data_IF_378490705837
#
_entry.id   IF_378490705837
#
_cell.length_a   1.000
_cell.length_b   1.000
_cell.length_c   1.000
_cell.angle_alpha   90.00
_cell.angle_beta   90.00
_cell.angle_gamma   90.00
#
_symmetry.space_group_name_H-M   'P 1'
#
loop_
_entity.id
_entity.type
_entity.pdbx_description
1 polymer ?
#
# COMPACT_ATOMS: atom_id res chain seq x y z
N UNK A 1 3.10 1.39 13.96
CA UNK A 1 2.72 1.69 12.35
C UNK A 1 2.84 0.30 11.27
N UNK A 2 2.26 -0.24 10.08
CA UNK A 2 2.55 -0.99 9.32
C UNK A 2 2.14 -2.35 10.09
N UNK A 3 1.14 -2.03 11.15
CA UNK A 3 0.74 -3.05 12.04
C UNK A 3 0.09 -4.40 10.66
N UNK A 4 -0.42 -4.17 9.61
CA UNK A 4 -0.84 -5.51 9.14
C UNK A 4 0.31 -6.42 8.89
N UNK A 5 1.48 -5.79 8.60
CA UNK A 5 2.83 -7.58 8.77
C UNK A 5 3.25 -7.70 9.61
N UNK A 6 2.44 -7.60 11.19
CA UNK A 6 2.75 -7.91 12.57
C UNK A 6 2.01 -9.35 12.49
N UNK A 7 2.72 -10.48 12.99
CA UNK A 7 2.42 -12.06 13.18
C UNK A 7 1.77 -11.88 14.13
N UNK A 8 0.53 -12.79 14.60
CA UNK A 8 -0.10 -13.56 15.76
C UNK A 8 0.77 -13.55 16.76
N UNK A 9 2.18 -13.86 16.77
CA UNK A 9 3.14 -14.39 17.83
C UNK A 9 3.36 -12.92 18.41
N UNK A 10 4.10 -11.92 17.11
CA UNK A 10 4.13 -10.77 17.88
C UNK A 10 3.34 -9.64 18.53
N UNK A 11 2.20 -10.01 17.84
CA UNK A 11 0.80 -9.09 18.63
C UNK A 11 1.28 -9.90 20.21
N UNK A 12 0.42 -10.95 19.95
CA UNK A 12 0.78 -11.60 21.89
C UNK A 12 1.85 -11.27 22.36
N UNK A 13 3.08 -11.15 22.06
CA UNK A 13 4.04 -10.64 22.60
C UNK A 13 3.93 -9.22 23.23
N UNK A 14 3.48 -8.33 22.56
CA UNK A 14 3.03 -6.74 22.41
C UNK A 14 1.72 -6.87 23.62
N UNK A 15 0.94 -8.14 23.51
CA UNK A 15 -0.18 -7.88 24.75
C UNK A 15 0.89 -8.22 25.95
N UNK A 16 1.64 -9.24 25.90
CA UNK A 16 2.13 -9.86 27.43
C UNK A 16 3.23 -8.37 27.76
N UNK A 17 3.88 -7.55 26.89
CA UNK A 17 4.28 -6.47 27.95
C UNK A 17 3.71 -5.35 28.17
N UNK A 18 2.87 -5.43 27.25
CA UNK A 18 2.16 -3.87 27.59
C UNK A 18 0.56 -4.07 27.94
N UNK A 19 0.08 -4.89 28.21
CA UNK A 19 -1.26 -5.39 28.91
C UNK A 19 -1.09 -6.55 29.57
N UNK A 20 -0.49 -7.04 30.46
CA UNK A 20 0.04 -8.23 30.80
C UNK A 20 -1.25 -8.10 32.11
N UNK A 21 -1.98 -7.44 32.58
CA UNK A 21 -2.76 -7.42 33.83
C UNK A 21 -3.84 -6.08 33.83
N UNK A 22 -4.82 -6.11 34.70
CA UNK A 22 -5.53 -5.13 34.92
C UNK A 22 -4.98 -3.75 35.28
N UNK A 23 -3.70 -4.09 35.95
CA UNK A 23 -3.31 -2.89 36.79
C UNK A 23 -1.84 -2.14 35.93
N UNK A 24 -1.42 -3.35 35.09
CA UNK A 24 -0.06 -2.82 34.40
C UNK A 24 -0.57 -2.63 32.59
N UNK A 25 -1.45 -1.56 32.36
CA UNK A 25 -2.06 -1.17 31.14
C UNK A 25 -1.44 -0.02 30.09
N UNK A 26 -0.80 -0.49 29.08
CA UNK A 26 0.23 0.78 28.51
C UNK A 26 -1.20 1.31 27.16
N UNK A 27 -1.32 2.55 27.32
CA UNK A 27 -2.08 2.58 26.17
C UNK A 27 -1.30 2.58 24.85
N UNK A 28 -1.63 1.83 23.56
CA UNK A 28 -1.30 1.67 22.50
C UNK A 28 -1.80 2.14 21.18
N UNK A 29 -1.44 2.56 20.50
CA UNK A 29 -1.67 2.74 18.79
C UNK A 29 -1.01 2.01 18.21
N UNK A 30 -2.16 1.66 17.26
CA UNK A 30 -1.64 0.83 15.77
C UNK A 30 -2.38 1.35 14.74
N UNK A 31 -1.64 1.35 13.87
CA UNK A 31 -1.83 2.25 12.81
C UNK A 31 -1.67 0.90 11.32
N UNK A 32 -2.30 0.72 10.69
CA UNK A 32 -1.85 0.05 8.88
C UNK A 32 -2.82 0.08 8.67
N UNK A 33 -2.60 -0.81 6.88
CA UNK A 33 -3.25 -0.82 5.96
C UNK A 33 -3.78 -2.55 5.45
N UNK A 34 -4.63 -3.00 6.12
CA UNK A 34 -5.14 -4.66 5.81
C UNK A 34 -4.92 -4.99 4.40
N UNK A 35 -4.87 -4.25 3.10
CA UNK A 35 -5.04 -4.47 2.11
C UNK A 35 -3.38 -4.43 1.37
N UNK A 36 -2.53 -3.80 2.55
CA UNK A 36 -1.55 -3.98 1.81
C UNK A 36 -0.37 -5.20 2.93
N UNK A 37 -0.83 -5.62 3.27
CA UNK A 37 -0.78 -6.64 3.89
C UNK A 37 0.23 -7.88 3.17
N UNK A 38 1.37 -8.27 2.34
CA UNK A 38 2.06 -8.62 1.88
C UNK A 38 3.01 -9.72 2.15
N UNK A 39 2.86 -9.70 3.86
CA UNK A 39 3.97 -10.89 4.06
C UNK A 39 3.58 -12.18 5.08
N UNK A 40 2.60 -11.98 4.40
CA UNK A 40 1.98 -13.65 4.97
C UNK A 40 2.84 -14.78 5.19
N UNK A 41 4.12 -14.71 4.47
CA UNK A 41 5.00 -15.98 4.40
C UNK A 41 6.16 -15.74 5.42
N UNK A 42 6.21 -14.69 6.21
CA UNK A 42 6.78 -14.08 7.25
C UNK A 42 5.96 -14.84 8.43
N UNK A 43 4.44 -15.06 8.59
CA UNK A 43 3.65 -14.84 9.59
C UNK A 43 2.74 -14.24 9.69
N UNK A 44 2.94 -12.62 8.87
CA UNK A 44 1.46 -11.47 8.97
C UNK A 44 0.20 -11.51 8.85
N UNK A 45 -0.84 -11.39 9.76
CA UNK A 45 -1.84 -12.18 9.82
C UNK A 45 -2.89 -10.68 9.89
N UNK A 46 -4.17 -10.74 9.07
CA UNK A 46 -4.94 -8.85 9.48
C UNK A 46 -5.78 -9.36 10.58
N UNK A 47 -5.55 -10.84 10.95
CA UNK A 47 -6.03 -11.23 12.08
C UNK A 47 -5.11 -10.43 13.23
N UNK A 48 -3.93 -10.19 13.51
CA UNK A 48 -3.50 -9.38 14.30
C UNK A 48 -3.81 -8.02 14.84
N UNK A 49 -5.08 -7.40 13.74
CA UNK A 49 -5.59 -6.24 14.14
C UNK A 49 -6.84 -6.57 15.20
N UNK A 50 -7.73 -8.10 15.39
CA UNK A 50 -8.51 -8.49 16.08
C UNK A 50 -8.39 -8.66 17.45
N UNK A 51 -6.99 -9.39 17.17
CA UNK A 51 -5.91 -9.62 18.75
C UNK A 51 -6.06 -8.27 19.70
N UNK A 52 -5.46 -7.71 18.51
CA UNK A 52 -5.09 -6.01 19.28
C UNK A 52 -6.60 -5.21 20.14
N UNK A 53 -7.50 -5.42 19.09
CA UNK A 53 -8.73 -4.60 19.63
C UNK A 53 -9.33 -5.72 20.30
N UNK A 54 -9.17 -7.17 20.76
CA UNK A 54 -9.55 -7.63 22.11
C UNK A 54 -8.52 -7.43 23.06
N UNK A 55 -7.03 -7.79 22.60
CA UNK A 55 -5.98 -8.08 23.81
C UNK A 55 -6.22 -6.89 24.88
N UNK A 56 -6.45 -5.21 23.83
CA UNK A 56 -6.32 -3.72 24.72
C UNK A 56 -7.72 -3.69 25.21
N UNK A 57 -8.89 -4.12 25.25
CA UNK A 57 -9.99 -4.36 25.96
C UNK A 57 -10.26 -3.53 24.68
N UNK A 58 -10.46 -3.30 23.49
CA UNK A 58 -11.98 -3.09 22.69
C UNK A 58 -12.88 -3.54 22.72
N UNK A 59 -13.97 -3.35 22.67
CA UNK A 59 -15.19 -4.11 22.10
C UNK A 59 -15.51 -4.44 21.06
N UNK A 60 -15.78 -5.48 20.51
CA UNK A 60 -16.06 -5.90 19.13
C UNK A 60 -16.55 -4.90 18.29
N UNK A 61 -17.04 -4.29 19.19
CA UNK A 61 -18.06 -3.32 18.36
C UNK A 61 -17.45 -2.21 18.02
N UNK A 62 -16.35 -1.81 18.77
CA UNK A 62 -15.88 -0.81 18.24
C UNK A 62 -15.28 -0.28 17.48
N UNK A 63 -15.37 0.60 16.57
CA UNK A 63 -14.94 0.51 15.26
C UNK A 63 -13.73 1.48 15.01
N UNK A 64 -12.57 0.95 14.52
CA UNK A 64 -11.41 1.50 14.52
C UNK A 64 -11.30 2.87 13.63
N UNK A 65 -10.50 3.79 13.84
CA UNK A 65 -10.69 4.82 13.49
C UNK A 65 -10.01 4.78 11.92
N UNK A 66 -10.43 5.80 10.98
CA UNK A 66 -10.31 5.36 9.24
C UNK A 66 -9.78 6.89 8.96
N UNK A 67 -8.70 6.56 8.31
CA UNK A 67 -8.24 7.50 7.29
C UNK A 67 -8.73 7.74 5.96
N UNK A 68 -9.91 8.23 5.83
CA UNK A 68 -11.15 7.86 4.53
C UNK A 68 -10.47 8.96 3.31
N UNK A 69 -9.43 10.07 3.60
CA UNK A 69 -8.92 10.58 2.56
C UNK A 69 -7.66 10.61 1.92
N UNK A 70 -7.33 10.56 0.83
CA UNK A 70 -5.61 10.54 0.27
C UNK A 70 -5.56 11.90 -0.26
N UNK A 71 -4.35 12.21 0.15
CA UNK A 71 -3.93 13.27 -0.80
C UNK A 71 -2.83 13.22 -1.25
N UNK A 72 -2.03 11.83 -2.01
CA UNK A 72 -1.20 10.97 -2.72
C UNK A 72 -1.37 10.88 -4.32
N UNK A 73 -3.25 10.24 -4.41
CA UNK A 73 -3.32 9.45 -5.08
C UNK A 73 -4.34 10.75 -6.02
N UNK A 74 -4.05 10.41 -7.63
CA UNK A 74 -4.77 11.24 -8.20
C UNK A 74 -6.37 10.62 -8.53
N UNK A 75 -7.31 10.90 -9.42
CA UNK A 75 -8.70 10.27 -9.63
C UNK A 75 -8.49 9.24 -9.61
N UNK A 76 -8.20 9.30 -11.26
CA UNK A 76 -8.06 7.42 -12.13
C UNK A 76 -7.21 6.76 -11.05
N UNK A 77 -6.06 7.08 -10.74
CA UNK A 77 -5.06 5.91 -9.79
C UNK A 77 -5.92 5.33 -8.28
N UNK A 78 -6.54 6.33 -8.10
CA UNK A 78 -8.00 5.73 -6.74
C UNK A 78 -8.64 4.97 -7.01
N UNK A 79 -9.55 5.81 -8.09
CA UNK A 79 -10.86 4.96 -8.35
C UNK A 79 -10.08 3.41 -9.11
N UNK A 80 -9.37 2.88 -9.52
CA UNK A 80 -8.86 1.99 -10.15
C UNK A 80 -8.39 1.06 -8.75
N UNK A 81 -8.26 1.83 -7.89
CA UNK A 81 -7.81 0.94 -6.55
C UNK A 81 -8.78 0.63 -6.10
N UNK A 82 -9.99 1.74 -5.76
CA UNK A 82 -11.01 1.18 -5.20
C UNK A 82 -11.81 0.03 -5.97
N UNK A 83 -11.75 0.23 -7.31
CA UNK A 83 -12.39 -1.37 -8.11
C UNK A 83 -11.29 -2.54 -7.74
N UNK A 84 -10.69 -2.57 -8.11
CA UNK A 84 -9.70 -3.64 -7.52
C UNK A 84 -10.07 -4.05 -6.78
N UNK A 85 -9.94 -3.03 -5.67
CA UNK A 85 -9.96 -3.68 -4.21
C UNK A 85 -11.85 -4.00 -3.64
N UNK A 86 -12.88 -3.45 -4.55
CA UNK A 86 -14.05 -4.10 -4.15
C UNK A 86 -14.03 -5.13 -3.58
N UNK A 87 -13.81 -6.51 -4.45
CA UNK A 87 -14.23 -8.11 -4.01
C UNK A 87 -13.81 -7.98 -2.36
N UNK A 88 -12.59 -7.60 -2.07
CA UNK A 88 -11.91 -7.74 -0.59
C UNK A 88 -13.19 -7.03 0.08
N UNK A 89 -13.74 -6.17 -0.47
CA UNK A 89 -14.72 -5.37 0.91
C UNK A 89 -16.32 -6.15 0.87
N UNK A 90 -16.31 -7.28 -0.05
CA UNK A 90 -17.65 -7.71 -0.04
C UNK A 90 -17.69 -9.06 0.84
N UNK A 91 -18.77 -9.51 1.45
CA UNK A 91 -18.99 -10.35 2.78
C UNK A 91 -18.42 -11.82 1.91
N UNK A 92 -18.01 -12.79 2.67
CA UNK A 92 -17.80 -13.78 2.32
C UNK A 92 -18.63 -14.92 1.85
N UNK A 93 -18.89 -14.98 0.87
CA UNK A 93 -19.80 -16.08 0.38
C UNK A 93 -19.39 -17.56 0.84
N UNK A 94 -18.34 -18.13 1.51
CA UNK A 94 -17.93 -18.99 2.08
C UNK A 94 -17.20 -18.74 3.70
N UNK A 95 -18.06 -19.32 4.78
CA UNK A 95 -16.83 -19.40 5.35
C UNK A 95 -15.59 -19.83 5.50
N UNK A 96 -14.50 -18.88 5.97
CA UNK A 96 -13.10 -19.35 6.33
C UNK A 96 -12.51 -18.59 4.92
N UNK A 97 -13.14 -18.35 4.02
CA UNK A 97 -12.17 -17.82 2.76
C UNK A 97 -11.93 -15.99 3.20
N UNK A 98 -10.78 -15.83 3.68
CA UNK A 98 -10.15 -14.32 3.18
C UNK A 98 -10.17 -14.03 5.21
N UNK A 99 -9.48 -13.66 5.46
CA UNK A 99 -8.99 -12.60 6.73
C UNK A 99 -9.05 -11.77 6.60
N UNK A 100 -9.02 -11.09 5.25
CA UNK A 100 -9.29 -9.20 5.14
C UNK A 100 -10.51 -9.12 5.58
N UNK A 101 -11.31 -9.97 5.54
CA UNK A 101 -12.46 -9.09 6.23
C UNK A 101 -12.85 -9.29 7.40
N UNK A 102 -11.99 -9.06 8.63
CA UNK A 102 -12.23 -9.17 9.78
C UNK A 102 -11.83 -7.39 10.55
N UNK A 103 -11.28 -6.94 9.34
CA UNK A 103 -11.60 -5.37 9.76
C UNK A 103 -12.06 -4.64 8.37
N UNK A 104 -13.22 -3.78 8.86
CA UNK A 104 -14.11 -2.86 7.50
C UNK A 104 -13.36 -1.70 7.32
N UNK A 105 -12.98 -2.03 6.60
CA UNK A 105 -12.21 -0.99 5.21
C UNK A 105 -12.79 -0.13 4.30
N UNK A 106 -13.83 0.80 4.98
CA UNK A 106 -13.93 1.86 3.96
C UNK A 106 -13.35 2.22 2.31
N UNK A 107 -13.63 2.49 1.29
CA UNK A 107 -12.75 2.82 0.29
C UNK A 107 -12.94 4.45 0.28
N UNK A 108 -11.49 4.67 -0.26
CA UNK A 108 -10.97 5.91 0.30
C UNK A 108 -11.42 7.18 -1.27
N UNK A 109 -11.71 8.35 -0.25
CA UNK A 109 -12.16 9.23 -1.44
C UNK A 109 -10.55 10.49 -1.64
N UNK A 110 -10.45 10.97 -2.45
CA UNK A 110 -9.80 11.88 -2.88
C UNK A 110 -9.94 13.54 -2.18
N UNK A 111 -9.20 14.14 -1.82
CA UNK A 111 -9.39 15.92 -2.01
C UNK A 111 -9.86 16.85 -3.07
N UNK A 112 -10.33 17.31 -2.97
CA UNK A 112 -11.47 18.02 -3.74
C UNK A 112 -10.70 18.68 -5.23
N UNK A 113 -9.68 19.10 -5.06
CA UNK A 113 -8.38 19.25 -6.02
C UNK A 113 -7.83 18.21 -6.37
N UNK A 114 -7.82 17.30 -5.98
CA UNK A 114 -6.83 16.17 -6.97
C UNK A 114 -7.10 15.94 -8.11
N UNK A 115 -5.49 15.87 -8.71
CA UNK A 115 -4.94 15.84 -9.73
C UNK A 115 -5.54 14.46 -10.73
N UNK A 116 -6.43 14.69 -11.50
CA UNK A 116 -7.50 13.52 -12.52
C UNK A 116 -6.18 12.27 -12.49
N UNK A 117 -4.55 12.77 -13.18
CA UNK A 117 -4.01 11.72 -13.53
C UNK A 117 -3.87 10.62 -14.74
N UNK A 118 -3.34 10.17 -14.92
CA UNK A 118 -3.42 8.64 -16.28
C UNK A 118 -3.54 7.65 -16.11
N UNK A 119 -4.18 6.90 -16.45
CA UNK A 119 -3.82 4.91 -15.88
C UNK A 119 -3.95 4.41 -17.15
N UNK A 120 -3.57 3.54 -17.59
CA UNK A 120 -3.38 2.85 -18.74
C UNK A 120 -2.98 1.29 -18.42
N UNK A 121 -3.88 0.36 -19.28
CA UNK A 121 -2.91 -1.21 -19.66
C UNK A 121 -2.58 -1.28 -20.99
N UNK A 122 -1.29 -1.85 -21.03
CA UNK A 122 -0.38 -1.93 -22.00
C UNK A 122 -0.32 -3.18 -22.34
N UNK A 123 -0.30 -4.07 -23.53
CA UNK A 123 0.08 -5.37 -23.96
C UNK A 123 0.39 -5.07 -25.22
N UNK A 124 1.31 -6.28 -25.02
CA UNK A 124 2.71 -6.64 -25.89
C UNK A 124 2.89 -7.55 -26.37
N UNK A 125 3.22 -8.34 -27.90
CA UNK A 125 3.63 -9.60 -28.50
C UNK A 125 4.85 -10.23 -27.46
N UNK A 126 5.74 -9.26 -27.88
CA UNK A 126 6.85 -9.88 -27.49
C UNK A 126 7.53 -9.11 -25.90
N UNK A 127 8.39 -9.73 -24.93
CA UNK A 127 9.14 -9.28 -23.98
C UNK A 127 10.04 -7.82 -24.37
N UNK A 128 10.43 -7.80 -25.75
CA UNK A 128 11.15 -7.05 -25.93
C UNK A 128 10.40 -5.89 -26.31
N UNK A 129 9.66 -5.86 -26.70
CA UNK A 129 8.40 -4.68 -27.05
C UNK A 129 7.82 -4.27 -25.94
N UNK A 130 8.07 -4.97 -25.05
CA UNK A 130 7.38 -4.58 -23.46
C UNK A 130 8.90 -3.71 -22.68
N UNK A 131 9.83 -3.80 -22.94
CA UNK A 131 10.97 -3.69 -22.20
C UNK A 131 10.95 -1.97 -23.24
N UNK A 132 10.79 -2.05 -24.18
CA UNK A 132 11.02 -0.55 -25.44
C UNK A 132 10.47 0.24 -24.87
N UNK A 133 9.16 -0.19 -24.87
CA UNK A 133 7.89 0.58 -23.94
C UNK A 133 8.10 1.45 -22.88
N UNK A 134 8.66 0.44 -21.88
CA UNK A 134 8.43 0.72 -20.66
C UNK A 134 9.31 2.12 -20.36
N UNK A 135 11.02 1.80 -21.42
CA UNK A 135 11.72 2.44 -21.53
C UNK A 135 11.24 4.06 -21.88
N UNK A 136 10.35 3.64 -22.79
CA UNK A 136 10.36 5.09 -23.50
C UNK A 136 9.09 5.94 -22.73
N UNK A 137 8.45 5.03 -21.78
CA UNK A 137 7.32 5.83 -20.94
C UNK A 137 8.10 6.53 -19.52
N UNK A 138 8.79 5.45 -19.43
CA UNK A 138 10.54 5.86 -18.31
C UNK A 138 10.98 7.25 -18.63
N UNK A 139 11.36 7.32 -19.65
CA UNK A 139 12.06 8.34 -20.11
C UNK A 139 11.07 9.46 -20.47
N UNK A 140 10.03 9.17 -21.23
CA UNK A 140 8.75 10.87 -21.11
C UNK A 140 8.31 11.49 -19.60
N UNK A 141 8.01 9.73 -18.55
CA UNK A 141 7.23 10.84 -17.00
C UNK A 141 8.78 11.56 -17.02
N UNK A 142 10.05 11.23 -16.44
CA UNK A 142 11.04 12.12 -16.10
C UNK A 142 11.01 13.29 -16.76
N UNK A 143 11.28 13.00 -17.99
CA UNK A 143 11.14 14.37 -18.63
C UNK A 143 10.04 15.40 -18.29
N UNK A 144 9.21 15.20 -18.28
CA UNK A 144 7.70 16.02 -17.48
C UNK A 144 7.40 15.89 -16.18
N UNK A 145 8.32 15.29 -15.39
CA UNK A 145 8.02 15.62 -13.92
C UNK A 145 9.43 16.24 -13.41
N UNK A 146 10.83 16.30 -13.99
CA UNK A 146 11.63 16.69 -13.52
C UNK A 146 11.47 18.74 -13.57
N UNK A 147 11.44 19.08 -12.10
CA UNK A 147 11.56 20.25 -12.01
C UNK A 147 12.80 21.20 -12.67
N UNK A 148 11.89 22.20 -13.20
CA UNK A 148 13.07 23.53 -13.63
C UNK A 148 13.78 24.14 -12.57
N UNK A 149 14.89 24.68 -12.79
CA UNK A 149 15.94 25.61 -12.39
C UNK A 149 15.16 26.63 -11.27
N UNK A 150 13.81 27.01 -11.50
CA UNK A 150 13.08 28.13 -11.06
C UNK A 150 12.34 27.42 -10.29
N UNK A 151 12.01 25.78 -9.80
CA UNK A 151 11.21 25.09 -9.30
C UNK A 151 12.42 24.54 -8.00
N UNK A 152 13.22 24.45 -8.26
CA UNK A 152 14.30 24.06 -6.77
C UNK A 152 14.79 25.41 -6.13
N UNK A 153 14.07 25.38 -5.08
CA UNK A 153 14.54 26.92 -4.20
C UNK A 153 15.51 26.41 -3.69
N UNK A 154 16.88 27.66 -4.01
CA UNK A 154 18.15 27.77 -3.78
C UNK A 154 19.16 26.88 -4.33
N UNK A 155 19.21 26.31 -5.42
CA UNK A 155 19.96 24.92 -5.50
C UNK A 155 19.93 23.61 -5.09
N UNK A 156 18.82 23.70 -4.32
CA UNK A 156 18.75 22.23 -4.07
C UNK A 156 18.29 21.19 -5.16
N UNK A 157 18.87 20.11 -5.20
CA UNK A 157 19.05 18.77 -5.90
C UNK A 157 17.50 18.09 -5.60
N UNK A 158 16.63 17.97 -6.66
CA UNK A 158 15.40 17.11 -6.42
C UNK A 158 16.14 15.74 -6.46
N UNK A 159 16.47 15.08 -5.51
CA UNK A 159 16.53 13.20 -5.72
C UNK A 159 15.66 12.55 -5.38
N UNK A 160 14.09 13.05 -5.48
CA UNK A 160 12.99 12.37 -5.07
C UNK A 160 13.29 11.28 -6.66
N UNK A 161 12.43 10.13 -6.50
CA UNK A 161 12.47 9.15 -7.33
C UNK A 161 11.23 9.59 -8.13
N UNK A 162 11.09 10.18 -9.67
CA UNK A 162 9.90 10.33 -10.47
C UNK A 162 9.34 9.37 -11.20
N UNK A 163 9.79 8.08 -11.32
CA UNK A 163 8.89 6.79 -11.52
C UNK A 163 9.69 5.90 -11.17
N UNK A 164 8.89 5.07 -10.74
CA UNK A 164 8.98 3.39 -10.27
C UNK A 164 8.64 2.20 -11.02
N UNK A 165 9.58 1.64 -11.32
CA UNK A 165 8.92 0.21 -12.01
C UNK A 165 8.71 -0.62 -10.61
N UNK A 166 8.00 -1.44 -10.83
CA UNK A 166 7.32 -2.17 -9.76
C UNK A 166 6.83 -3.70 -10.35
N UNK A 167 7.71 -4.81 -9.45
CA UNK A 167 7.94 -6.14 -10.56
C UNK A 167 7.43 -7.05 -9.36
N UNK A 168 6.78 -8.20 -10.02
CA UNK A 168 5.92 -8.89 -8.85
C UNK A 168 7.13 -10.16 -8.54
N UNK A 169 8.40 -10.34 -9.40
CA UNK A 169 9.52 -11.23 -9.56
C UNK A 169 10.61 -10.49 -9.84
N UNK A 170 11.62 -10.60 -9.31
CA UNK A 170 13.02 -10.04 -9.24
C UNK A 170 13.69 -10.88 -10.96
N UNK A 171 13.57 -11.94 -11.10
CA UNK A 171 13.50 -12.65 -12.33
C UNK A 171 13.55 -11.64 -13.57
N UNK A 172 12.93 -10.54 -13.83
CA UNK A 172 12.83 -10.07 -15.17
C UNK A 172 13.35 -8.24 -14.96
N UNK A 173 14.01 -7.89 -13.66
CA UNK A 173 14.46 -6.69 -13.39
C UNK A 173 15.67 -6.58 -14.05
N UNK A 174 16.78 -7.40 -14.30
CA UNK A 174 17.87 -7.48 -15.17
C UNK A 174 18.03 -6.72 -16.26
N UNK A 175 16.69 -7.29 -17.35
CA UNK A 175 16.88 -7.06 -18.93
C UNK A 175 15.71 -5.49 -18.70
N UNK A 176 15.01 -5.07 -17.56
CA UNK A 176 14.74 -2.99 -17.71
C UNK A 176 15.95 -2.64 -16.96
N UNK A 177 17.00 -2.75 -16.10
CA UNK A 177 17.95 -2.13 -15.90
C UNK A 177 18.93 -2.05 -16.86
N UNK A 178 19.18 -3.32 -17.73
CA UNK A 178 20.26 -2.82 -18.71
C UNK A 178 19.20 -2.00 -20.11
N UNK A 179 18.53 -2.24 -20.15
CA UNK A 179 17.60 -1.25 -21.41
C UNK A 179 17.79 0.16 -20.60
N UNK A 180 17.87 0.29 -19.51
CA UNK A 180 17.44 1.42 -19.05
C UNK A 180 19.32 2.69 -18.88
N UNK A 181 19.77 1.65 -18.66
CA UNK A 181 21.73 1.99 -18.47
C UNK A 181 22.00 2.15 -20.33
N UNK A 182 21.19 1.56 -21.13
CA UNK A 182 21.59 1.96 -22.15
C UNK A 182 20.97 2.77 -22.88
N UNK A 183 19.92 3.51 -22.30
CA UNK A 183 18.94 4.80 -22.92
C UNK A 183 18.98 5.80 -22.34
#
# INVERSE_FOLDING_TARGET
>A
DEYQDTSTTQAALLTALFHADSTHRSAVNAVGDPFQSIYAWRGASPGAFRMLQHDFGHDATDKPYTLTVTRRNSRMVLEAANNLTKPLRLPARRRGSSLMREVDVPPLANIDNAPEGTLGVLGYATFGQEIDAVVRFAKQAIALHTPTENELADGAKDNRPHVALLFRSKTQMPAYEDALEQA
#
